data_IF_741158471192
#
_entry.id   IF_741158471192
#
_cell.length_a   1.000
_cell.length_b   1.000
_cell.length_c   1.000
_cell.angle_alpha   90.00
_cell.angle_beta   90.00
_cell.angle_gamma   90.00
#
_symmetry.space_group_name_H-M   'P 1'
#
loop_
_entity.id
_entity.type
_entity.pdbx_description
1 polymer ?
#
# COMPACT_ATOMS: atom_id res chain seq x y z
N UNK A 1 12.36 -3.21 -27.97
CA UNK A 1 10.97 -4.03 -27.79
C UNK A 1 9.78 -3.27 -27.66
N UNK A 2 8.93 -4.22 -28.26
CA UNK A 2 7.62 -4.10 -28.09
C UNK A 2 7.22 -4.52 -26.63
N UNK A 3 6.56 -3.61 -26.31
CA UNK A 3 5.68 -4.16 -24.44
C UNK A 3 5.09 -4.48 -24.89
N UNK A 4 4.47 -5.72 -24.53
CA UNK A 4 3.42 -6.62 -24.89
C UNK A 4 2.19 -5.70 -23.76
N UNK A 5 1.17 -5.77 -24.60
CA UNK A 5 0.04 -4.64 -23.47
C UNK A 5 -0.34 -5.42 -22.11
N UNK A 6 -0.62 -6.50 -22.11
CA UNK A 6 -0.21 -7.55 -21.08
C UNK A 6 0.78 -7.29 -19.58
N UNK A 7 2.04 -7.40 -20.35
CA UNK A 7 3.49 -6.70 -19.62
C UNK A 7 3.18 -5.07 -18.98
N UNK A 8 2.54 -4.46 -19.93
CA UNK A 8 2.54 -2.79 -19.63
C UNK A 8 1.46 -2.86 -18.22
N UNK A 9 0.17 -3.85 -18.14
CA UNK A 9 -0.53 -3.94 -17.68
C UNK A 9 -0.34 -4.28 -16.34
N UNK A 10 0.23 -5.51 -16.10
CA UNK A 10 0.86 -5.60 -14.75
C UNK A 10 1.58 -4.77 -14.19
N UNK A 11 2.52 -4.37 -14.97
CA UNK A 11 3.64 -3.12 -14.14
C UNK A 11 3.03 -1.78 -13.78
N UNK A 12 2.23 -1.77 -14.45
CA UNK A 12 1.35 -0.84 -13.96
C UNK A 12 0.35 -0.98 -13.26
N UNK A 13 -0.01 -1.82 -13.24
CA UNK A 13 -0.91 -2.41 -11.67
C UNK A 13 -0.30 -2.84 -10.40
N UNK A 14 1.41 -3.54 -10.73
CA UNK A 14 2.05 -3.71 -9.60
C UNK A 14 2.73 -2.21 -9.21
N UNK A 15 3.02 -1.28 -10.19
CA UNK A 15 3.15 0.15 -9.63
C UNK A 15 1.97 1.04 -9.14
N UNK A 16 1.09 0.85 -8.71
CA UNK A 16 -0.03 1.49 -8.80
C UNK A 16 -0.02 0.76 -7.34
N UNK A 17 -0.11 -0.25 -7.32
CA UNK A 17 -0.49 -0.77 -5.61
C UNK A 17 0.08 -0.88 -4.53
N UNK A 18 1.64 -0.60 -4.99
CA UNK A 18 3.05 -0.38 -4.48
C UNK A 18 2.62 1.08 -3.69
N UNK A 19 2.72 2.11 -5.03
CA UNK A 19 1.93 3.65 -4.12
C UNK A 19 0.83 4.09 -3.47
N UNK A 20 0.04 3.47 -3.26
CA UNK A 20 -1.54 3.22 -2.47
C UNK A 20 -0.73 2.58 -1.45
N UNK A 21 -0.49 1.63 -1.21
CA UNK A 21 0.11 0.77 -0.44
C UNK A 21 1.29 2.04 1.26
N UNK A 22 2.22 2.21 0.08
CA UNK A 22 2.81 2.75 0.53
C UNK A 22 2.34 4.52 1.33
N UNK A 23 1.38 5.16 0.71
CA UNK A 23 0.51 6.24 0.72
C UNK A 23 -0.72 5.85 1.75
N UNK A 24 -1.10 5.06 1.91
CA UNK A 24 -1.88 4.73 3.14
C UNK A 24 -1.50 4.19 4.52
N UNK A 25 0.15 3.53 4.35
CA UNK A 25 1.02 3.39 5.69
C UNK A 25 1.86 4.87 5.94
N UNK A 26 1.82 5.86 4.93
CA UNK A 26 2.55 7.21 4.92
C UNK A 26 1.25 7.91 5.78
N UNK A 27 -0.30 8.11 5.75
CA UNK A 27 -1.34 8.56 6.10
C UNK A 27 -1.58 7.90 8.05
N UNK A 28 -0.71 6.56 7.92
CA UNK A 28 -1.49 5.67 8.76
C UNK A 28 -0.03 6.29 9.95
N UNK A 29 1.04 6.09 9.70
CA UNK A 29 1.96 7.33 10.49
C UNK A 29 2.60 8.52 10.80
N UNK A 30 1.29 9.48 10.03
CA UNK A 30 1.38 10.62 10.26
C UNK A 30 0.22 11.08 10.82
N UNK A 31 -0.80 10.25 11.39
CA UNK A 31 -1.91 10.08 11.97
C UNK A 31 -1.58 9.59 13.19
N UNK A 32 -0.83 8.36 13.71
CA UNK A 32 -1.27 7.57 14.90
C UNK A 32 0.39 7.29 15.49
N UNK A 33 1.64 8.41 14.88
CA UNK A 33 2.47 7.90 15.37
C UNK A 33 2.51 9.28 16.69
N UNK A 34 2.50 9.12 17.50
CA UNK A 34 2.88 9.95 18.78
C UNK A 34 3.88 10.97 18.55
N UNK A 35 4.60 12.27 18.26
CA UNK A 35 5.81 13.10 17.80
C UNK A 35 6.36 12.60 19.47
N UNK A 36 7.79 11.88 19.51
CA UNK A 36 8.26 11.65 20.27
C UNK A 36 8.15 12.81 21.41
N UNK A 37 8.13 12.72 22.63
CA UNK A 37 8.85 13.53 23.59
C UNK A 37 9.88 13.80 23.46
N UNK A 38 10.77 15.07 22.91
CA UNK A 38 11.75 15.62 22.74
C UNK A 38 12.65 16.15 24.00
N UNK A 39 11.95 15.96 25.18
CA UNK A 39 12.11 16.37 26.68
C UNK A 39 13.40 15.25 27.25
N UNK A 40 13.93 14.69 26.15
CA UNK A 40 15.04 13.56 26.83
C UNK A 40 15.72 13.69 25.52
N UNK A 41 17.07 14.00 25.46
CA UNK A 41 18.41 13.71 24.55
C UNK A 41 18.38 12.80 24.10
N UNK A 42 17.52 11.82 23.46
CA UNK A 42 17.51 10.39 23.47
C UNK A 42 16.91 10.13 22.33
N UNK A 43 17.36 9.76 20.86
CA UNK A 43 16.78 9.15 19.52
C UNK A 43 15.40 8.32 20.23
N UNK A 44 14.20 8.77 20.61
CA UNK A 44 13.21 8.20 20.85
C UNK A 44 12.55 7.56 19.31
N UNK A 45 12.67 6.92 18.92
CA UNK A 45 12.08 6.34 17.59
C UNK A 45 10.41 6.63 18.03
N UNK A 46 9.87 6.87 17.01
CA UNK A 46 8.73 7.70 17.26
C UNK A 46 7.84 6.31 17.37
N UNK A 47 6.74 6.14 18.59
CA UNK A 47 5.86 4.83 18.81
C UNK A 47 5.04 5.33 18.33
N UNK A 48 4.09 3.99 17.75
CA UNK A 48 2.94 4.02 16.88
C UNK A 48 2.00 3.65 18.38
N UNK A 49 1.06 4.60 18.62
CA UNK A 49 -0.45 4.65 19.65
C UNK A 49 -0.95 3.48 19.12
N UNK A 50 -1.44 2.90 20.33
CA UNK A 50 -2.19 1.79 20.10
C UNK A 50 -3.16 1.68 19.12
N UNK A 51 -3.43 2.96 18.74
CA UNK A 51 -4.64 2.65 17.71
C UNK A 51 -4.02 2.62 15.98
N UNK A 52 -3.08 3.14 16.25
CA UNK A 52 -1.64 3.35 14.47
C UNK A 52 -2.04 1.68 14.86
N UNK A 53 -1.64 0.24 15.78
CA UNK A 53 -1.46 -0.83 14.94
C UNK A 53 -2.89 -1.55 14.41
N UNK A 54 -4.43 -1.40 14.86
CA UNK A 54 -5.28 -1.73 14.18
C UNK A 54 -5.16 -0.98 12.95
N UNK A 55 -5.10 0.09 12.85
CA UNK A 55 -5.19 1.24 11.38
C UNK A 55 -4.00 0.31 10.49
N UNK A 56 -3.01 -0.22 10.50
CA UNK A 56 -2.35 -1.07 9.94
C UNK A 56 -3.18 -2.01 9.45
N UNK A 57 -3.34 -3.14 10.73
CA UNK A 57 -4.49 -3.80 10.04
C UNK A 57 -5.55 -3.81 9.20
N UNK A 58 -6.29 -3.02 9.44
CA UNK A 58 -6.96 -1.97 8.23
C UNK A 58 -6.95 -1.82 7.07
N UNK A 59 -5.30 -1.31 6.63
CA UNK A 59 -4.39 -0.93 5.63
C UNK A 59 -4.23 -2.24 4.80
N UNK A 60 -3.27 -3.39 5.57
CA UNK A 60 -3.54 -4.71 5.03
C UNK A 60 -4.31 -5.06 4.15
N UNK A 61 -5.50 -5.41 5.01
CA UNK A 61 -7.01 -5.65 4.65
C UNK A 61 -7.72 -5.20 3.26
N UNK A 62 -7.65 -3.52 3.51
CA UNK A 62 -7.65 -3.15 2.28
C UNK A 62 -6.66 -3.57 1.20
N UNK A 63 -5.50 -3.62 1.16
CA UNK A 63 -4.65 -3.78 0.57
C UNK A 63 -4.81 -5.07 -0.14
N UNK A 64 -5.17 -6.08 0.54
CA UNK A 64 -5.38 -7.96 0.29
C UNK A 64 -6.47 -7.39 -0.82
N UNK A 65 -7.66 -7.13 -0.60
CA UNK A 65 -8.75 -6.69 -1.05
C UNK A 65 -8.92 -5.82 -2.73
N UNK A 66 -7.65 -4.76 -2.37
CA UNK A 66 -7.60 -3.93 -3.85
C UNK A 66 -6.80 -5.14 -5.08
N UNK A 67 -5.70 -5.94 -4.64
CA UNK A 67 -5.24 -6.73 -4.75
C UNK A 67 -6.17 -7.83 -5.73
N UNK A 68 -7.25 -8.45 -4.49
CA UNK A 68 -8.26 -9.65 -5.28
C UNK A 68 -8.62 -8.86 -6.52
N UNK A 69 -8.93 -7.60 -6.49
CA UNK A 69 -9.79 -6.66 -7.39
C UNK A 69 -9.32 -6.37 -8.41
N UNK A 70 -7.94 -6.16 -8.62
CA UNK A 70 -7.10 -5.93 -9.38
C UNK A 70 -6.80 -7.45 -10.27
N UNK A 71 -6.73 -8.39 -9.59
CA UNK A 71 -6.40 -9.94 -10.16
C UNK A 71 -7.78 -10.12 -10.72
N UNK A 72 -9.14 -9.75 -10.14
CA UNK A 72 -9.70 -10.14 -10.86
C UNK A 72 -10.41 -9.67 -12.16
N UNK A 73 -10.21 -8.21 -12.24
CA UNK A 73 -9.98 -7.10 -13.31
C UNK A 73 -9.10 -7.82 -14.27
N UNK A 74 -8.03 -8.09 -14.13
CA UNK A 74 -6.90 -8.39 -15.06
C UNK A 74 -7.35 -9.77 -15.61
N UNK A 75 -7.78 -10.82 -14.49
CA UNK A 75 -8.04 -11.99 -15.50
C UNK A 75 -9.60 -11.89 -16.54
N UNK A 76 -10.69 -10.83 -16.10
CA UNK A 76 -11.70 -10.37 -16.52
C UNK A 76 -11.37 -9.60 -18.23
N UNK A 77 -9.74 -8.41 -18.22
CA UNK A 77 -9.97 -8.42 -19.19
C UNK A 77 -9.01 -9.04 -20.76
N UNK A 78 -8.92 -11.02 -20.28
CA UNK A 78 -8.59 -11.26 -21.28
C UNK A 78 -7.94 -11.30 -22.26
N UNK A 79 -6.67 -10.87 -22.02
CA UNK A 79 -5.88 -10.39 -23.30
C UNK A 79 -5.52 -11.40 -24.10
N UNK A 80 -6.50 -12.49 -24.18
CA UNK A 80 -6.36 -13.74 -25.53
C UNK A 80 -6.92 -13.05 -26.57
N UNK A 81 -7.00 -11.80 -27.45
CA UNK A 81 -7.32 -11.57 -28.24
C UNK A 81 -6.30 -11.80 -29.40
N UNK A 82 -6.19 -12.99 -30.16
CA UNK A 82 -5.71 -13.02 -31.06
C UNK A 82 -3.75 -13.59 -31.52
#
# INVERSE_FOLDING_TARGET
MEIDRKFAAELAVSAVSVVVFVGAAYVVSSNYTTPGNVTNNGSASPILQPEGGLAMVGVIGLFVVVMAIAGLIMYRADFDEE
#
